data_IF_290195542058
#
_entry.id   IF_290195542058
#
_cell.length_a   1.000
_cell.length_b   1.000
_cell.length_c   1.000
_cell.angle_alpha   90.00
_cell.angle_beta   90.00
_cell.angle_gamma   90.00
#
_symmetry.space_group_name_H-M   'P 1'
#
loop_
_entity.id
_entity.type
_entity.pdbx_description
1 polymer ?
#
# COMPACT_ATOMS: atom_id res chain seq x y z
N UNK A 1 -22.47 5.26 -19.69
CA UNK A 1 -21.37 5.06 -18.83
C UNK A 1 -21.41 4.41 -17.95
N UNK A 2 -19.79 3.95 -17.82
CA UNK A 2 -19.89 2.54 -17.23
C UNK A 2 -19.34 3.03 -15.77
N UNK A 3 -20.08 2.04 -14.68
CA UNK A 3 -19.25 2.85 -13.37
C UNK A 3 -19.15 0.95 -12.87
N UNK A 4 -17.77 1.39 -11.89
CA UNK A 4 -17.43 0.55 -11.12
C UNK A 4 -18.30 0.42 -9.61
N UNK A 5 -19.03 -0.80 -9.35
CA UNK A 5 -19.47 -0.48 -7.92
C UNK A 5 -18.52 -2.01 -7.06
N UNK A 6 -18.75 -1.61 -5.95
CA UNK A 6 -17.89 -2.01 -4.77
C UNK A 6 -18.58 -3.19 -4.51
N UNK A 7 -18.33 -4.45 -4.19
CA UNK A 7 -18.80 -5.47 -3.39
C UNK A 7 -17.88 -6.28 -3.08
N UNK A 8 -18.25 -7.26 -2.08
CA UNK A 8 -18.14 -8.51 -1.39
C UNK A 8 -18.59 -9.95 -2.19
N UNK A 9 -17.70 -10.25 -2.84
CA UNK A 9 -18.33 -11.48 -3.16
C UNK A 9 -17.83 -13.04 -1.67
N UNK A 10 -18.81 -13.58 -1.74
CA UNK A 10 -18.57 -14.58 -0.55
C UNK A 10 -19.84 -16.26 -0.87
N UNK A 11 -18.68 -17.14 -1.23
CA UNK A 11 -19.42 -18.28 -1.24
C UNK A 11 -20.38 -18.76 -2.60
N UNK A 12 -20.23 -17.72 -3.44
CA UNK A 12 -20.78 -17.77 -4.73
C UNK A 12 -21.77 -16.51 -4.49
N UNK A 13 -22.06 -15.78 -3.77
CA UNK A 13 -23.18 -14.58 -3.90
C UNK A 13 -22.11 -13.26 -3.41
N UNK A 14 -22.50 -12.65 -4.55
CA UNK A 14 -21.97 -10.97 -4.63
C UNK A 14 -22.89 -9.61 -4.08
N UNK A 15 -22.60 -9.43 -2.63
CA UNK A 15 -23.63 -8.30 -2.30
C UNK A 15 -22.54 -7.17 -2.31
N UNK A 16 -23.37 -6.24 -3.01
CA UNK A 16 -23.15 -4.64 -3.13
C UNK A 16 -23.16 -3.77 -2.05
N UNK A 17 -22.05 -3.21 -2.11
CA UNK A 17 -21.71 -2.12 -0.54
C UNK A 17 -22.56 -1.10 -0.47
N UNK A 18 -22.97 -0.54 -1.59
CA UNK A 18 -23.25 0.66 -2.08
C UNK A 18 -24.60 0.21 -3.47
N UNK A 19 -25.24 1.38 -3.14
CA UNK A 19 -26.57 0.65 -4.42
C UNK A 19 -26.25 1.49 -5.82
N UNK A 20 -26.33 0.44 -6.68
CA UNK A 20 -26.13 0.36 -7.98
C UNK A 20 -27.34 1.79 -8.69
N UNK A 21 -26.52 2.43 -9.52
CA UNK A 21 -27.29 3.37 -10.55
C UNK A 21 -27.87 2.72 -11.32
N UNK A 22 -28.56 1.40 -11.69
CA UNK A 22 -28.90 0.87 -12.42
C UNK A 22 -30.40 0.29 -11.57
N UNK A 23 -31.59 0.16 -11.67
CA UNK A 23 -32.52 -0.08 -11.23
C UNK A 23 -33.41 -1.38 -12.28
N UNK A 24 -32.86 -1.49 -13.67
CA UNK A 24 -33.25 -2.41 -14.23
C UNK A 24 -32.75 -3.33 -14.42
N UNK A 25 -33.16 -4.59 -15.49
CA UNK A 25 -32.02 -5.82 -14.93
C UNK A 25 -31.27 -5.41 -16.43
N UNK A 26 -29.74 -5.50 -16.03
CA UNK A 26 -28.23 -5.52 -16.75
C UNK A 26 -27.71 -6.18 -16.80
N UNK A 27 -27.00 -6.34 -17.58
CA UNK A 27 -25.66 -7.17 -17.91
C UNK A 27 -24.70 -6.37 -17.56
N UNK A 28 -23.79 -7.38 -16.21
CA UNK A 28 -22.49 -6.63 -15.51
C UNK A 28 -21.34 -7.74 -15.89
N UNK A 29 -20.07 -7.29 -16.14
CA UNK A 29 -18.48 -8.05 -15.77
C UNK A 29 -18.47 -7.48 -14.67
N UNK A 30 -18.08 -8.26 -13.68
CA UNK A 30 -17.61 -8.75 -12.56
C UNK A 30 -15.89 -9.22 -12.59
N UNK A 31 -15.47 -7.75 -11.99
CA UNK A 31 -13.87 -7.82 -11.91
C UNK A 31 -13.32 -8.40 -10.33
N UNK A 32 -12.77 -9.21 -10.27
CA UNK A 32 -11.95 -9.73 -8.63
C UNK A 32 -10.79 -9.39 -8.57
N UNK A 33 -10.48 -8.62 -7.50
CA UNK A 33 -9.55 -7.68 -7.55
C UNK A 33 -8.41 -8.31 -6.75
N UNK A 34 -7.25 -8.94 -6.92
CA UNK A 34 -6.54 -9.71 -6.01
C UNK A 34 -6.22 -8.88 -4.30
N UNK A 35 -6.35 -10.01 -3.93
CA UNK A 35 -6.50 -9.44 -1.91
C UNK A 35 -5.32 -9.20 -2.08
N UNK A 36 -4.63 -7.85 -2.23
CA UNK A 36 -3.56 -7.54 -1.20
C UNK A 36 -3.41 -7.59 -0.01
N UNK A 37 -2.98 -8.74 0.77
CA UNK A 37 -2.30 -8.83 1.67
C UNK A 37 -1.89 -7.85 1.81
N UNK A 38 -2.04 -6.60 2.93
CA UNK A 38 -1.45 -6.19 3.54
C UNK A 38 -0.14 -7.15 4.19
N UNK A 39 0.95 -7.42 3.05
CA UNK A 39 1.99 -8.01 4.17
C UNK A 39 2.50 -7.19 5.13
N UNK A 40 1.89 -7.11 6.07
CA UNK A 40 2.66 -6.95 7.18
C UNK A 40 4.07 -8.33 6.90
N UNK A 41 4.66 -7.23 6.50
CA UNK A 41 6.35 -7.37 5.40
C UNK A 41 6.94 -8.52 6.87
N UNK A 42 6.99 -9.70 5.75
CA UNK A 42 7.43 -11.13 6.98
C UNK A 42 8.46 -10.96 7.48
N UNK A 43 8.97 -10.36 8.41
CA UNK A 43 10.50 -10.04 9.01
C UNK A 43 11.72 -9.91 8.22
N UNK A 44 11.16 -8.41 7.50
CA UNK A 44 12.52 -8.25 6.76
C UNK A 44 13.09 -7.58 7.46
N UNK A 45 14.18 -8.14 8.37
CA UNK A 45 15.47 -7.93 8.94
C UNK A 45 15.97 -6.70 8.34
N UNK A 46 15.90 -5.62 8.91
CA UNK A 46 16.56 -4.15 8.39
C UNK A 46 18.02 -4.92 8.08
N UNK A 47 18.43 -4.25 6.55
CA UNK A 47 19.48 -4.87 6.12
C UNK A 47 20.35 -3.31 6.63
N UNK A 48 22.03 -3.99 7.42
CA UNK A 48 22.21 -2.95 8.03
C UNK A 48 22.62 -1.97 6.43
N UNK A 49 22.42 -0.46 7.13
CA UNK A 49 22.46 0.81 6.40
C UNK A 49 24.44 1.25 5.78
N UNK A 50 23.99 1.36 4.38
CA UNK A 50 24.70 1.06 3.32
C UNK A 50 25.52 2.50 4.00
N UNK A 51 27.01 3.14 3.96
CA UNK A 51 27.42 4.17 3.88
C UNK A 51 27.62 4.56 2.39
N UNK A 52 26.90 5.67 1.82
CA UNK A 52 27.11 6.31 0.60
C UNK A 52 28.57 6.99 0.84
N UNK A 53 29.49 5.97 -0.29
CA UNK A 53 30.58 6.24 -0.64
C UNK A 53 31.35 7.63 -0.54
N UNK A 54 30.31 8.68 -1.06
CA UNK A 54 30.88 9.99 -1.08
C UNK A 54 30.22 11.36 0.29
N UNK A 55 29.49 10.95 1.45
CA UNK A 55 29.50 11.05 2.32
C UNK A 55 29.48 10.54 3.64
N UNK A 56 30.73 9.55 2.85
CA UNK A 56 31.16 8.46 4.46
C UNK A 56 32.08 9.46 5.65
N UNK A 57 32.28 10.43 5.30
CA UNK A 57 33.09 11.41 6.02
C UNK A 57 32.40 12.08 6.96
N UNK A 58 30.87 12.80 6.29
CA UNK A 58 29.99 13.42 7.20
C UNK A 58 28.95 13.28 8.17
N UNK A 59 29.31 11.75 8.40
CA UNK A 59 28.78 11.51 9.48
C UNK A 59 26.76 10.73 9.28
N UNK A 60 26.92 11.20 7.87
CA UNK A 60 25.34 10.87 7.79
C UNK A 60 25.16 9.29 6.97
N UNK A 61 24.31 8.65 8.04
CA UNK A 61 23.74 7.38 7.84
C UNK A 61 22.85 6.93 7.47
N UNK A 62 21.90 6.43 6.19
CA UNK A 62 20.62 6.08 6.21
C UNK A 62 20.04 4.67 7.21
N UNK A 63 19.29 5.20 7.83
CA UNK A 63 18.83 4.41 8.76
C UNK A 63 18.12 3.37 7.96
N UNK A 64 17.99 2.07 8.50
CA UNK A 64 17.38 0.79 8.27
C UNK A 64 15.80 0.99 7.61
N UNK A 65 15.44 1.83 8.31
CA UNK A 65 13.79 2.55 7.75
C UNK A 65 13.60 3.64 6.84
N UNK A 66 13.21 3.70 5.96
CA UNK A 66 13.37 5.13 5.19
C UNK A 66 12.87 5.78 6.12
N UNK A 67 11.40 5.33 6.62
CA UNK A 67 10.07 6.18 7.20
C UNK A 67 10.74 6.98 8.74
N UNK A 68 11.58 6.45 9.53
CA UNK A 68 12.20 7.20 10.29
C UNK A 68 12.85 8.41 10.41
N UNK A 69 12.56 9.43 11.34
CA UNK A 69 12.93 10.45 11.06
C UNK A 69 14.85 11.05 11.18
N UNK A 70 14.92 11.75 10.31
CA UNK A 70 16.85 11.69 10.11
C UNK A 70 17.00 12.74 11.73
N UNK A 71 17.29 12.36 12.90
CA UNK A 71 17.55 12.65 13.55
C UNK A 71 18.62 14.03 13.32
N UNK A 72 19.66 14.45 12.28
CA UNK A 72 20.21 15.27 11.98
C UNK A 72 19.92 16.38 11.08
N UNK A 73 18.91 16.16 11.20
CA UNK A 73 17.19 17.23 10.88
C UNK A 73 17.15 17.79 11.89
N UNK A 74 17.17 17.66 12.95
CA UNK A 74 16.66 18.72 14.02
C UNK A 74 17.12 19.92 13.96
N UNK A 75 18.51 19.68 14.13
CA UNK A 75 19.14 21.22 13.83
C UNK A 75 19.17 22.00 13.53
N UNK A 76 18.20 21.85 12.39
CA UNK A 76 17.92 22.78 10.72
C UNK A 76 16.50 23.16 11.03
N UNK A 77 15.40 22.74 11.85
CA UNK A 77 14.38 23.35 12.18
C UNK A 77 13.96 24.09 13.46
#
# INVERSE_FOLDING_TARGET
>A
MYTAVKGIYENGVLKFTETPPSVEKSEVVILFMDKQEESEFPGKKPKPGVVLGSLANKGLKIPDDFNNPLDDLNDYI
#
